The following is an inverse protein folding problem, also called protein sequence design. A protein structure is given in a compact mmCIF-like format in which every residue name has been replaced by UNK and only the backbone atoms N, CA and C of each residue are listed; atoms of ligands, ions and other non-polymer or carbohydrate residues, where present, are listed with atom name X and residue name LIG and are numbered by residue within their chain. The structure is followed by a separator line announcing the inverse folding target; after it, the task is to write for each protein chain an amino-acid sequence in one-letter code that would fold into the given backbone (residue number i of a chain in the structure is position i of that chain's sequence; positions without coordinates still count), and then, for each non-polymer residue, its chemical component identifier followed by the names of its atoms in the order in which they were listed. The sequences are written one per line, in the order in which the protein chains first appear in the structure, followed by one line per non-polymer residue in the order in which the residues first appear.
data_IF_058294497799
#
_entry.id   IF_058294497799
#
_cell.length_a   1.000
_cell.length_b   1.000
_cell.length_c   1.000
_cell.angle_alpha   90.00
_cell.angle_beta   90.00
_cell.angle_gamma   90.00
#
_symmetry.space_group_name_H-M   'P 1'
#
loop_
_entity.id
_entity.type
_entity.pdbx_description
1 polymer ?
#
# COMPACT_ATOMS: atom_id res chain seq x y z
N UNK A 1 2.86 29.97 3.86
CA UNK A 1 2.95 29.66 2.63
C UNK A 1 3.95 30.08 1.79
N UNK A 2 4.98 29.63 1.83
CA UNK A 2 6.19 30.41 1.29
C UNK A 2 6.59 29.81 -0.09
N UNK A 3 7.21 30.35 -0.95
CA UNK A 3 7.18 30.41 -2.25
C UNK A 3 8.65 29.43 -2.55
N UNK A 4 9.10 28.67 -1.49
CA UNK A 4 10.68 27.97 -1.37
C UNK A 4 10.20 26.69 -0.42
N UNK A 5 9.28 26.22 -0.78
CA UNK A 5 8.28 24.60 -0.10
C UNK A 5 8.59 23.56 -0.29
N UNK A 6 9.77 23.26 -0.49
CA UNK A 6 10.20 21.28 -0.68
C UNK A 6 10.15 20.41 -0.21
N UNK A 7 8.96 20.98 0.52
CA UNK A 7 8.38 20.03 1.31
C UNK A 7 7.30 18.72 0.90
N UNK A 8 7.01 19.56 -0.26
CA UNK A 8 5.83 18.21 -1.11
C UNK A 8 6.48 16.37 -1.37
N UNK A 9 7.66 16.46 -2.59
CA UNK A 9 8.05 15.40 -2.40
C UNK A 9 8.20 13.99 -1.22
N UNK A 10 8.87 15.26 -0.08
CA UNK A 10 9.61 14.33 0.91
C UNK A 10 8.26 13.29 1.42
N UNK A 11 7.40 14.06 1.57
CA UNK A 11 6.10 13.14 2.25
C UNK A 11 5.43 11.99 1.57
N UNK A 12 5.54 12.38 0.20
CA UNK A 12 4.63 11.74 -0.89
C UNK A 12 5.19 10.45 -1.13
N UNK A 13 6.75 10.16 -1.13
CA UNK A 13 7.63 9.11 -1.22
C UNK A 13 7.01 8.06 -0.49
N UNK A 14 7.03 8.14 0.95
CA UNK A 14 6.79 7.50 2.05
C UNK A 14 5.91 7.14 2.39
N UNK A 15 5.03 8.15 1.82
CA UNK A 15 3.09 7.67 2.10
C UNK A 15 3.04 6.91 0.78
N UNK A 16 3.30 6.79 -0.09
CA UNK A 16 3.23 6.10 -1.40
C UNK A 16 3.93 4.56 -0.83
N UNK A 17 5.12 4.48 -0.55
CA UNK A 17 5.80 3.24 -0.20
C UNK A 17 4.97 2.23 0.80
N UNK A 18 4.21 2.93 1.98
CA UNK A 18 3.27 2.26 3.26
C UNK A 18 2.43 2.18 2.19
N UNK A 19 1.16 2.54 1.24
CA UNK A 19 0.33 2.18 0.35
C UNK A 19 1.05 0.75 -0.17
N UNK A 20 1.44 0.81 -1.02
CA UNK A 20 2.21 -0.61 -1.47
C UNK A 20 2.58 -1.52 -0.81
N UNK A 21 3.24 -1.22 0.23
CA UNK A 21 4.04 -2.23 1.66
C UNK A 21 2.34 -2.96 2.12
N UNK A 22 1.62 -1.96 1.95
CA UNK A 22 -0.14 -2.47 2.45
C UNK A 22 -0.69 -3.30 1.62
N UNK A 23 -0.36 -3.51 0.28
CA UNK A 23 -1.19 -4.34 -1.41
C UNK A 23 -0.34 -5.93 -0.89
N UNK A 24 0.79 -5.51 -0.73
CA UNK A 24 1.95 -6.36 -0.49
C UNK A 24 2.10 -7.61 0.60
N UNK A 25 1.12 -7.02 1.72
CA UNK A 25 0.95 -7.69 2.50
C UNK A 25 -0.37 -8.32 2.50
N UNK A 26 -1.02 -8.55 1.60
CA UNK A 26 -2.05 -8.68 0.82
C UNK A 26 -2.02 -9.84 -0.36
N UNK A 27 -0.95 -9.96 -0.39
CA UNK A 27 -0.19 -10.43 -1.74
C UNK A 27 -0.52 -10.05 -3.21
N UNK A 28 -0.81 -8.40 -3.48
CA UNK A 28 -1.19 -7.57 -4.51
C UNK A 28 0.41 -7.04 -4.28
N UNK A 29 0.02 -6.73 -6.14
CA UNK A 29 1.45 -6.08 -6.75
C UNK A 29 0.61 -4.37 -6.46
N UNK A 30 2.15 -3.85 -6.19
CA UNK A 30 1.76 -2.54 -6.16
C UNK A 30 1.17 -1.67 -7.11
N UNK A 31 0.96 -2.16 -8.45
CA UNK A 31 0.01 -1.88 -9.56
C UNK A 31 -1.22 -1.92 -9.44
N UNK A 32 -1.58 -2.29 -8.42
CA UNK A 32 -3.27 -2.31 -8.17
C UNK A 32 -3.46 -0.96 -7.35
N UNK A 33 -2.43 0.11 -7.01
CA UNK A 33 -2.92 0.94 -6.60
C UNK A 33 -3.00 2.41 -7.27
N UNK A 34 -3.28 1.51 -9.02
CA UNK A 34 -3.57 2.38 -9.74
C UNK A 34 -4.93 2.76 -10.21
N UNK A 35 -5.78 1.64 -9.78
CA UNK A 35 -7.22 1.34 -9.22
C UNK A 35 -7.82 3.27 -8.52
N UNK A 36 -6.67 3.57 -7.23
CA UNK A 36 -7.15 4.84 -6.72
C UNK A 36 -7.75 5.92 -7.66
N UNK A 37 -7.00 5.59 -9.14
CA UNK A 37 -7.72 6.76 -10.10
C UNK A 37 -8.90 6.65 -10.66
N UNK A 38 -9.39 5.33 -10.48
CA UNK A 38 -10.87 4.97 -10.91
C UNK A 38 -11.56 5.43 -9.70
N UNK A 39 -12.81 5.90 -9.38
CA UNK A 39 -13.73 5.90 -8.39
C UNK A 39 -14.41 4.97 -7.63
N UNK A 40 -14.53 4.15 -9.06
CA UNK A 40 -15.17 3.02 -8.92
C UNK A 40 -14.45 1.56 -8.58
N UNK A 41 -13.45 1.45 -8.84
CA UNK A 41 -12.34 0.70 -8.50
C UNK A 41 -11.78 0.96 -7.63
N UNK A 42 -11.88 2.07 -6.84
CA UNK A 42 -10.78 2.51 -5.53
C UNK A 42 -11.50 1.77 -4.52
N UNK A 43 -12.79 0.76 -4.76
CA UNK A 43 -13.93 0.41 -3.79
C UNK A 43 -12.90 -0.65 -3.07
N UNK A 44 -12.04 -1.11 -4.27
CA UNK A 44 -11.26 -2.65 -4.23
C UNK A 44 -10.32 -2.64 -3.18
N UNK A 45 -9.34 -1.11 -3.38
CA UNK A 45 -8.58 -0.72 -2.48
C UNK A 45 -8.96 -0.20 -0.99
N UNK A 46 -10.21 -0.05 -0.93
CA UNK A 46 -11.02 0.09 0.72
C UNK A 46 -10.71 -1.43 0.94
N UNK A 47 -11.50 -2.33 0.41
CA UNK A 47 -11.84 -3.64 0.53
C UNK A 47 -10.14 -3.97 1.03
N UNK A 48 -9.32 -4.02 0.17
CA UNK A 48 -8.08 -4.57 0.79
C UNK A 48 -6.96 -4.21 1.71
N UNK A 49 -7.41 -2.57 1.89
CA UNK A 49 -7.02 -2.23 3.20
C UNK A 49 -7.49 -2.68 4.54
N UNK A 50 -9.02 -2.90 4.64
CA UNK A 50 -9.88 -3.65 5.54
C UNK A 50 -9.15 -4.74 5.90
N UNK A 51 -8.86 -5.87 4.81
CA UNK A 51 -8.11 -7.54 4.67
C UNK A 51 -6.97 -7.79 5.75
N UNK A 52 -7.28 -8.65 6.38
CA UNK A 52 -5.62 -9.03 7.52
C UNK A 52 -4.70 -9.41 6.10
N UNK A 53 -3.59 -9.36 6.66
CA UNK A 53 -2.50 -9.82 5.56
C UNK A 53 -2.46 -11.13 5.51
N UNK A 54 -1.77 -11.58 3.97
CA UNK A 54 -1.80 -13.36 3.58
C UNK A 54 -1.36 -13.68 4.79
N UNK A 55 -1.59 -14.98 5.11
CA UNK A 55 -1.13 -15.75 6.81
C UNK A 55 -0.21 -16.69 5.84
N UNK A 56 0.96 -16.66 6.80
CA UNK A 56 2.16 -17.20 6.03
C UNK A 56 3.42 -16.51 4.93
N UNK A 57 3.89 -17.44 4.31
CA UNK A 57 5.32 -16.46 3.49
C UNK A 57 4.05 -16.22 1.95
N UNK A 58 4.29 -15.02 1.80
CA UNK A 58 3.90 -14.30 0.38
C UNK A 58 5.20 -14.29 -0.69
N UNK A 59 4.32 -13.95 -2.17
CA UNK A 59 5.44 -13.22 -3.22
C UNK A 59 6.38 -12.12 -2.40
N UNK A 60 6.13 -11.33 -1.48
CA UNK A 60 7.22 -10.54 -0.98
C UNK A 60 7.11 -10.67 0.26
N UNK A 61 7.64 -11.86 0.66
CA UNK A 61 8.67 -12.44 1.70
C UNK A 61 7.54 -13.09 3.01
N UNK A 62 8.35 -13.72 4.17
CA UNK A 62 8.15 -14.29 5.23
C UNK A 62 7.29 -13.41 5.97
N UNK A 63 6.19 -13.87 6.40
CA UNK A 63 5.07 -13.45 7.63
C UNK A 63 5.71 -13.43 8.80
N UNK A 64 5.98 -11.80 9.37
CA UNK A 64 6.50 -11.85 10.77
C UNK A 64 6.15 -12.39 11.81
N UNK A 65 4.67 -12.57 11.84
CA UNK A 65 4.15 -13.42 13.09
C UNK A 65 5.03 -14.44 13.14
N UNK A 66 5.27 -14.86 12.59
CA UNK A 66 5.68 -16.95 13.35
C UNK A 66 4.90 -17.34 12.58
N UNK A 67 4.82 -18.76 11.93
CA UNK A 67 3.82 -20.03 12.31
C UNK A 67 3.74 -20.25 13.89
N UNK A 68 2.85 -19.32 14.61
CA UNK A 68 2.84 -20.01 15.46
C UNK A 68 1.88 -20.78 15.79
#
# INVERSE_FOLDING_TARGET
MSPDDKTSPVIFIPSLAVVIRRLHDTNRSGWWFLLAFVPILSIALLVFFCLEGSKGNNDFGADPKGML
#
